data_IF_836240185306
#
_entry.id   IF_836240185306
#
_cell.length_a   1.000
_cell.length_b   1.000
_cell.length_c   1.000
_cell.angle_alpha   90.00
_cell.angle_beta   90.00
_cell.angle_gamma   90.00
#
_symmetry.space_group_name_H-M   'P 1'
#
loop_
_entity.id
_entity.type
_entity.pdbx_description
1 polymer ?
#
# COMPACT_ATOMS: atom_id res chain seq x y z
N UNK A 1 -4.86 -5.80 15.75
CA UNK A 1 -4.45 -6.78 14.54
C UNK A 1 -3.30 -6.17 13.77
N UNK A 2 -2.25 -6.94 13.15
CA UNK A 2 -1.37 -6.80 12.43
C UNK A 2 -1.79 -5.87 11.44
N UNK A 3 -0.56 -5.51 10.73
CA UNK A 3 -0.60 -4.20 9.84
C UNK A 3 0.43 -5.13 8.94
N UNK A 4 0.30 -5.23 7.42
CA UNK A 4 0.89 -5.59 6.33
C UNK A 4 0.41 -4.78 5.44
N UNK A 5 1.44 -5.03 4.37
CA UNK A 5 1.29 -3.91 3.21
C UNK A 5 1.31 -4.99 1.86
N UNK A 6 0.85 -4.58 1.00
CA UNK A 6 0.97 -5.27 0.06
C UNK A 6 1.01 -4.74 -1.46
N UNK A 7 1.36 -5.14 -2.00
CA UNK A 7 2.32 -5.26 -3.15
C UNK A 7 1.46 -5.50 -4.52
N UNK A 8 0.84 -4.22 -5.35
CA UNK A 8 0.11 -4.57 -6.87
C UNK A 8 1.57 -4.20 -7.75
N UNK A 9 1.93 -5.07 -8.97
CA UNK A 9 2.59 -4.64 -9.60
C UNK A 9 1.92 -5.51 -11.05
N UNK A 10 3.21 -4.63 -12.24
CA UNK A 10 2.79 -4.92 -13.55
C UNK A 10 1.45 -4.32 -13.42
N UNK A 11 0.49 -2.89 -13.22
CA UNK A 11 -0.66 -2.08 -13.37
C UNK A 11 -0.64 -1.35 -14.37
N UNK A 12 0.75 -1.59 -15.52
CA UNK A 12 1.13 -1.01 -16.93
C UNK A 12 0.29 0.16 -16.89
N UNK A 13 -0.23 0.50 -17.91
CA UNK A 13 -1.33 2.27 -17.32
C UNK A 13 -1.88 2.42 -16.82
N UNK A 14 -2.19 2.02 -15.62
CA UNK A 14 -2.61 2.34 -14.72
C UNK A 14 -2.22 4.09 -14.08
N UNK A 15 -3.19 5.00 -14.19
CA UNK A 15 -3.25 6.10 -13.29
C UNK A 15 -3.08 6.54 -11.80
N UNK A 16 -2.63 7.14 -11.02
CA UNK A 16 -2.87 7.39 -9.77
C UNK A 16 -4.65 7.54 -9.56
N UNK A 17 -5.60 7.97 -10.32
CA UNK A 17 -6.59 8.14 -10.20
C UNK A 17 -7.29 6.60 -10.29
N UNK A 18 -7.10 5.90 -11.08
CA UNK A 18 -7.57 3.92 -10.96
C UNK A 18 -7.48 3.73 -9.68
N UNK A 19 -6.38 3.81 -9.30
CA UNK A 19 -5.43 3.34 -7.88
C UNK A 19 -6.43 4.21 -6.86
N UNK A 20 -6.58 5.40 -6.79
CA UNK A 20 -7.42 6.07 -5.73
C UNK A 20 -9.12 5.11 -6.08
N UNK A 21 -9.75 5.32 -7.29
CA UNK A 21 -11.12 4.54 -7.43
C UNK A 21 -11.22 3.04 -6.66
N UNK A 22 -9.69 2.53 -7.35
CA UNK A 22 -9.83 1.22 -6.56
C UNK A 22 -9.78 1.11 -4.74
N UNK A 23 -9.20 1.96 -4.19
CA UNK A 23 -8.83 1.98 -2.74
C UNK A 23 -10.70 2.27 -2.52
N UNK A 24 -11.11 3.15 -3.29
CA UNK A 24 -12.24 3.78 -2.50
C UNK A 24 -13.64 2.23 -2.59
N UNK A 25 -12.86 1.52 -2.99
CA UNK A 25 -14.18 0.13 -3.47
C UNK A 25 -13.62 -0.64 -2.54
N UNK A 26 -12.05 -0.54 -2.13
CA UNK A 26 -11.60 -1.30 -0.63
C UNK A 26 -12.37 -1.04 0.30
N UNK A 27 -12.44 0.24 0.59
CA UNK A 27 -12.90 1.10 1.69
C UNK A 27 -14.51 0.31 1.64
N UNK A 28 -15.07 0.14 0.64
CA UNK A 28 -16.64 0.33 0.88
C UNK A 28 -16.91 -1.24 1.30
N UNK A 29 -16.00 -1.93 1.07
CA UNK A 29 -15.81 -3.41 1.33
C UNK A 29 -15.16 -4.33 2.74
N UNK A 30 -14.49 -3.16 3.15
CA UNK A 30 -13.22 -3.70 4.10
C UNK A 30 -14.45 -4.18 5.46
N UNK A 31 -15.58 -3.92 5.76
CA UNK A 31 -16.06 -4.17 6.91
C UNK A 31 -16.36 -5.68 6.57
N UNK A 32 -16.75 -6.06 5.35
CA UNK A 32 -17.29 -7.56 5.11
C UNK A 32 -16.17 -8.43 5.32
N UNK A 33 -14.59 -8.19 5.51
CA UNK A 33 -13.44 -9.19 5.39
C UNK A 33 -12.62 -8.52 6.75
N UNK A 34 -13.51 -7.78 7.95
CA UNK A 34 -13.04 -7.35 9.29
C UNK A 34 -11.17 -6.83 8.64
N UNK A 35 -10.93 -6.19 8.23
CA UNK A 35 -9.78 -5.58 7.71
C UNK A 35 -10.02 -3.34 7.47
N UNK A 36 -9.04 -3.11 8.07
CA UNK A 36 -9.24 -1.72 7.90
C UNK A 36 -7.62 -1.09 6.86
N UNK A 37 -7.98 -0.94 5.43
CA UNK A 37 -7.44 0.17 4.78
C UNK A 37 -6.83 1.04 5.26
N UNK A 38 -5.22 1.29 5.62
CA UNK A 38 -5.11 2.74 6.47
C UNK A 38 -4.61 4.03 5.49
N UNK A 39 -3.70 3.36 4.44
CA UNK A 39 -3.23 4.10 3.40
C UNK A 39 -2.62 3.44 2.07
N UNK A 40 -2.23 4.33 1.47
CA UNK A 40 -2.05 4.14 -0.67
C UNK A 40 -0.65 4.48 -0.91
N UNK A 41 -0.03 4.40 -2.03
CA UNK A 41 0.68 5.39 -2.58
C UNK A 41 1.20 4.62 -4.41
N UNK A 42 0.91 5.15 -5.18
CA UNK A 42 1.33 4.73 -6.14
C UNK A 42 2.53 4.89 -6.89
N UNK A 43 3.52 4.17 -7.63
CA UNK A 43 4.57 4.61 -8.14
C UNK A 43 4.26 4.39 -9.37
N UNK A 44 3.82 5.54 -10.39
CA UNK A 44 3.96 5.39 -12.08
C UNK A 44 5.07 4.88 -12.64
N UNK A 45 6.46 5.45 -12.44
CA UNK A 45 7.70 4.89 -12.46
C UNK A 45 7.89 3.43 -12.69
N UNK A 46 7.05 2.71 -12.00
CA UNK A 46 7.53 1.26 -12.04
C UNK A 46 6.03 0.37 -12.04
N UNK A 47 5.63 1.24 -12.25
CA UNK A 47 3.76 0.63 -12.15
C UNK A 47 3.53 -0.08 -10.65
N UNK A 48 3.85 0.17 -10.20
CA UNK A 48 3.78 -0.71 -8.49
C UNK A 48 2.66 0.33 -7.86
N UNK A 49 1.92 -0.06 -7.29
CA UNK A 49 1.33 0.48 -5.76
C UNK A 49 1.33 -0.24 -4.99
N UNK A 50 0.93 0.57 -3.65
CA UNK A 50 1.15 -0.34 -2.26
C UNK A 50 0.41 0.08 -1.24
N UNK A 51 -0.01 -0.85 -0.44
CA UNK A 51 -1.58 -0.49 0.66
C UNK A 51 -0.97 -1.36 1.51
N UNK A 52 -1.85 -0.28 2.94
CA UNK A 52 -1.16 -0.73 4.22
C UNK A 52 -2.47 -0.76 4.70
N UNK A 53 -2.94 -2.13 5.32
CA UNK A 53 -3.96 -2.75 6.48
C UNK A 53 -4.00 -3.24 7.57
N UNK A 54 -4.88 -3.12 8.19
CA UNK A 54 -4.48 -3.73 9.69
C UNK A 54 -6.34 -5.27 9.30
N UNK A 55 -5.43 -6.26 9.39
CA UNK A 55 -6.05 -7.58 8.61
C UNK A 55 -5.85 -8.65 9.92
N UNK A 56 -6.68 -9.21 10.13
CA UNK A 56 -6.37 -10.63 11.28
C UNK A 56 -5.46 -11.56 10.35
N UNK A 57 -5.51 -11.52 8.98
CA UNK A 57 -4.55 -12.17 8.47
C UNK A 57 -4.33 -11.87 6.89
N UNK A 58 -3.16 -12.32 6.41
CA UNK A 58 -3.22 -11.69 5.22
C UNK A 58 -3.91 -12.51 3.97
N UNK A 59 -4.56 -13.38 4.24
CA UNK A 59 -5.50 -14.02 3.58
C UNK A 59 -7.45 -12.98 3.09
N UNK A 60 -7.24 -12.56 4.38
CA UNK A 60 -8.57 -11.56 4.53
C UNK A 60 -8.16 -10.49 3.67
N UNK A 61 -6.69 -9.93 3.47
CA UNK A 61 -6.57 -8.59 2.72
C UNK A 61 -6.95 -8.97 1.26
N UNK A 62 -6.40 -9.85 1.20
CA UNK A 62 -6.11 -10.26 -0.21
C UNK A 62 -7.45 -10.83 -0.89
N UNK A 63 -8.84 -11.40 0.24
CA UNK A 63 -9.59 -10.98 -0.04
C UNK A 63 -10.68 -9.98 -0.53
N UNK A 64 -10.58 -9.54 0.41
CA UNK A 64 -10.75 -7.96 0.06
C UNK A 64 -10.84 -7.02 -0.97
N UNK A 65 -9.58 -7.60 -1.36
CA UNK A 65 -9.31 -6.68 -2.69
C UNK A 65 -10.09 -7.61 -3.61
N UNK A 66 -9.74 -8.79 -4.07
CA UNK A 66 -10.45 -9.69 -4.59
C UNK A 66 -11.74 -8.83 -4.94
N UNK A 67 -12.76 -8.62 -3.76
CA UNK A 67 -14.18 -9.02 -3.80
C UNK A 67 -14.48 -7.62 -4.08
N UNK A 68 -13.50 -6.67 -3.49
CA UNK A 68 -13.74 -5.07 -4.44
C UNK A 68 -13.43 -4.60 -5.60
N UNK A 69 -12.18 -5.08 -5.89
CA UNK A 69 -12.06 -4.77 -7.75
C UNK A 69 -11.49 -5.82 -8.50
N UNK A 70 -11.05 -7.02 -7.68
CA UNK A 70 -10.53 -8.02 -8.61
C UNK A 70 -9.36 -7.92 -8.92
N UNK A 71 -8.23 -7.10 -8.13
CA UNK A 71 -7.08 -6.82 -8.39
C UNK A 71 -6.07 -7.31 -7.45
N UNK A 72 -5.73 -8.62 -7.31
CA UNK A 72 -4.71 -9.82 -6.30
C UNK A 72 -3.54 -8.92 -6.19
N UNK A 73 -3.62 -9.17 -4.82
CA UNK A 73 -1.64 -8.64 -4.73
C UNK A 73 -0.77 -9.25 -5.70
N UNK A 74 0.41 -9.19 -5.82
CA UNK A 74 1.22 -9.97 -5.71
C UNK A 74 2.20 -10.06 -4.59
N UNK A 75 1.61 -9.41 -4.20
CA UNK A 75 2.70 -9.90 -2.40
C UNK A 75 1.81 -9.92 -1.34
N UNK A 76 2.13 -9.87 -0.14
CA UNK A 76 1.58 -9.06 1.08
C UNK A 76 2.29 -9.77 1.89
N UNK A 77 3.33 -8.46 2.86
CA UNK A 77 3.88 -8.85 4.00
C UNK A 77 4.16 -8.11 5.33
N UNK A 78 3.70 -9.20 6.22
CA UNK A 78 3.28 -8.30 7.49
C UNK A 78 4.55 -7.43 8.13
N UNK A 79 4.10 -6.45 8.32
CA UNK A 79 5.08 -5.08 8.89
C UNK A 79 4.78 -4.93 10.18
N UNK A 80 5.77 -4.47 10.98
CA UNK A 80 5.26 -3.92 12.44
C UNK A 80 5.37 -2.29 12.75
N UNK A 81 4.36 -1.66 13.33
CA UNK A 81 4.42 -0.13 13.27
C UNK A 81 5.44 0.58 13.60
N UNK A 82 6.28 0.34 14.12
CA UNK A 82 7.61 0.39 14.52
C UNK A 82 8.61 0.53 13.83
N UNK A 83 8.52 -1.18 12.71
CA UNK A 83 9.36 -0.49 11.74
C UNK A 83 9.31 0.35 10.42
N UNK A 84 7.77 0.64 10.44
CA UNK A 84 7.22 1.37 9.65
C UNK A 84 7.82 2.95 9.97
N UNK A 85 7.37 3.64 11.57
CA UNK A 85 7.26 4.63 11.60
C UNK A 85 9.28 5.07 11.46
N UNK A 86 9.99 4.28 11.65
CA UNK A 86 11.39 4.34 11.60
C UNK A 86 11.54 4.36 10.04
N UNK A 87 11.43 3.47 9.36
CA UNK A 87 11.65 3.92 7.85
C UNK A 87 10.75 5.40 7.75
N UNK A 88 9.68 5.24 7.68
CA UNK A 88 9.12 6.68 7.11
C UNK A 88 9.02 7.72 7.86
N UNK A 89 9.76 7.71 8.52
CA UNK A 89 9.47 9.06 9.29
C UNK A 89 8.07 9.77 9.76
N UNK A 90 7.72 10.87 9.77
CA UNK A 90 6.84 11.77 9.49
C UNK A 90 6.22 11.84 8.47
N UNK A 91 5.41 11.28 8.23
CA UNK A 91 4.19 11.02 7.07
C UNK A 91 2.72 11.02 7.69
N UNK A 92 1.89 11.68 6.62
CA UNK A 92 0.07 11.64 6.86
C UNK A 92 -0.45 11.13 5.63
N UNK A 93 -1.42 11.14 5.57
CA UNK A 93 -2.73 10.72 4.25
C UNK A 93 -3.62 12.42 3.92
N UNK A 94 -3.96 12.13 2.55
CA UNK A 94 -4.53 13.00 2.36
C UNK A 94 -6.05 12.59 2.29
N UNK A 95 -7.06 13.55 2.09
CA UNK A 95 -7.91 13.01 2.05
C UNK A 95 -8.78 11.69 1.19
N UNK A 96 -8.24 10.61 0.90
CA UNK A 96 -8.41 9.98 0.22
C UNK A 96 -7.31 8.73 0.31
N UNK A 97 -6.45 8.90 1.68
CA UNK A 97 -5.17 8.03 2.28
C UNK A 97 -4.55 7.80 1.43
N UNK A 98 -4.25 9.06 0.32
CA UNK A 98 -2.68 8.33 -0.28
C UNK A 98 -2.04 8.85 0.61
N UNK A 99 -0.72 8.44 0.51
CA UNK A 99 0.07 8.42 1.68
C UNK A 99 1.01 9.91 1.29
N UNK A 100 1.54 10.80 1.68
CA UNK A 100 2.18 12.08 1.68
C UNK A 100 3.27 12.47 2.52
N UNK A 101 4.30 12.52 2.30
CA UNK A 101 5.30 12.65 3.05
C UNK A 101 5.94 13.96 3.01
N UNK A 102 6.35 14.18 3.81
CA UNK A 102 7.45 15.79 4.33
C UNK A 102 8.03 16.29 2.92
N UNK A 103 7.77 17.35 2.60
CA UNK A 103 8.31 17.99 1.64
C UNK A 103 9.72 18.00 1.75
N UNK A 104 10.52 17.69 1.03
CA UNK A 104 11.96 17.84 0.87
C UNK A 104 12.71 17.52 -0.33
N UNK A 105 12.18 18.32 -1.37
CA UNK A 105 12.42 18.01 -2.60
C UNK A 105 11.68 17.39 -2.84
N UNK A 106 12.77 16.17 -3.43
CA UNK A 106 11.49 14.63 -4.27
C UNK A 106 12.17 13.53 -3.09
N UNK A 107 12.66 13.74 -1.96
CA UNK A 107 13.48 12.95 -1.47
C UNK A 107 12.27 12.01 -0.82
N UNK A 108 11.18 11.86 -0.16
CA UNK A 108 9.98 10.94 0.30
C UNK A 108 9.86 9.99 -0.79
N UNK A 109 9.72 10.31 -1.93
CA UNK A 109 9.48 9.21 -2.97
C UNK A 109 10.72 8.55 -3.34
N UNK A 110 11.69 8.64 -3.35
CA UNK A 110 12.76 8.34 -3.89
C UNK A 110 13.53 7.21 -2.30
N UNK A 111 12.56 7.81 -1.39
CA UNK A 111 13.32 7.05 -0.38
C UNK A 111 12.52 5.70 -0.35
N UNK A 112 11.15 5.88 -0.56
CA UNK A 112 10.09 4.50 -0.50
C UNK A 112 10.82 3.88 -1.39
N UNK A 113 10.92 4.07 -2.56
CA UNK A 113 11.20 3.41 -3.36
C UNK A 113 12.73 1.98 -3.35
N UNK A 114 13.69 3.06 -2.98
CA UNK A 114 14.35 2.82 -2.20
C UNK A 114 14.76 1.63 -0.86
N UNK A 115 13.66 1.94 -0.15
CA UNK A 115 12.96 0.83 0.60
C UNK A 115 12.56 -0.73 0.13
N UNK A 116 12.03 -0.43 -0.93
CA UNK A 116 10.93 -1.11 -1.61
C UNK A 116 11.96 -1.99 -2.39
N UNK A 117 12.70 -1.77 -2.89
CA UNK A 117 13.58 -2.03 -3.94
C UNK A 117 15.23 -3.20 -2.78
N UNK A 118 15.56 -1.98 -1.71
CA UNK A 118 16.17 -2.71 -1.08
C UNK A 118 15.28 -4.39 0.08
N UNK A 119 14.31 -4.31 -0.14
CA UNK A 119 13.55 -5.34 0.52
C UNK A 119 13.38 -6.92 -0.67
N UNK A 120 13.16 -6.07 -1.70
CA UNK A 120 13.15 -6.76 -2.50
C UNK A 120 14.79 -7.67 -2.89
N UNK A 121 15.50 -6.90 -3.02
CA UNK A 121 17.35 -7.45 -3.18
C UNK A 121 17.34 -7.78 -2.22
N UNK A 122 17.03 -7.43 -0.93
CA UNK A 122 17.52 -7.86 0.39
C UNK A 122 17.33 -9.14 0.54
N UNK A 123 16.29 -9.78 0.02
CA UNK A 123 15.50 -11.10 0.27
C UNK A 123 16.43 -12.17 -0.78
N UNK A 124 17.60 -12.23 -1.30
CA UNK A 124 18.17 -12.15 -2.00
C UNK A 124 19.71 -12.43 -1.28
#
# INVERSE_FOLDING_TARGET
>A
MPVYMDVHGSLGDATQDDIRAAHEKDLATQDEFGVRWLTWWFDDGVGKSFCLVEAPDADAAGACHKAAHGLAPHEIIEVSGDAMAGFFGDWSKDSHDLAVFPEKGNEPDTALRAIMFTDIVGST
#
